data_IF_563776267800
#
_entry.id   IF_563776267800
#
_cell.length_a   1.000
_cell.length_b   1.000
_cell.length_c   1.000
_cell.angle_alpha   90.00
_cell.angle_beta   90.00
_cell.angle_gamma   90.00
#
_symmetry.space_group_name_H-M   'P 1'
#
loop_
_entity.id
_entity.type
_entity.pdbx_description
1 polymer ?
#
# COMPACT_ATOMS: atom_id res chain seq x y z
N UNK A 1 9.83 19.93 -32.76
CA UNK A 1 8.75 19.92 -32.55
C UNK A 1 8.64 19.94 -31.33
N UNK A 2 7.44 20.61 -30.77
CA UNK A 2 7.39 20.66 -28.74
C UNK A 2 5.23 20.15 -28.63
N UNK A 3 5.00 19.93 -27.13
CA UNK A 3 3.88 19.65 -27.01
C UNK A 3 3.56 20.66 -26.30
N UNK A 4 2.27 21.05 -26.91
CA UNK A 4 1.04 22.10 -26.00
C UNK A 4 0.31 20.91 -25.70
N UNK A 5 -0.12 21.84 -24.27
CA UNK A 5 -1.01 20.48 -23.23
C UNK A 5 -1.68 21.97 -22.56
N UNK A 6 -2.78 21.64 -22.97
CA UNK A 6 -4.17 22.92 -22.27
C UNK A 6 -5.37 21.57 -21.69
N UNK A 7 -5.69 21.97 -20.64
CA UNK A 7 -6.92 21.36 -19.37
C UNK A 7 -7.90 22.58 -19.00
N UNK A 8 -8.80 21.72 -19.55
CA UNK A 8 -10.11 22.99 -19.55
C UNK A 8 -11.74 22.06 -19.10
N UNK A 9 -11.85 22.99 -18.55
CA UNK A 9 -12.87 22.70 -17.35
C UNK A 9 -14.11 22.96 -17.98
N UNK A 10 -15.35 22.62 -17.95
CA UNK A 10 -16.69 22.09 -18.86
C UNK A 10 -17.66 23.33 -17.49
N UNK A 11 -18.03 24.43 -18.14
CA UNK A 11 -19.09 25.27 -17.65
C UNK A 11 -20.25 24.34 -17.51
N UNK A 12 -21.15 24.73 -16.36
CA UNK A 12 -22.45 24.29 -16.13
C UNK A 12 -23.52 24.92 -16.72
N UNK A 13 -23.58 25.28 -18.15
CA UNK A 13 -24.36 26.06 -18.54
C UNK A 13 -25.84 25.29 -19.39
N UNK A 14 -26.92 25.17 -18.51
CA UNK A 14 -28.14 24.25 -19.28
C UNK A 14 -28.75 24.75 -20.45
N UNK A 15 -27.74 25.12 -21.39
CA UNK A 15 -28.64 26.08 -22.45
C UNK A 15 -26.55 25.51 -23.30
N UNK A 16 -27.60 24.30 -24.37
CA UNK A 16 -27.19 23.25 -25.56
C UNK A 16 -25.53 23.81 -26.10
N UNK A 17 -24.32 24.98 -25.74
CA UNK A 17 -23.39 24.84 -26.09
C UNK A 17 -22.28 24.88 -25.05
N UNK A 18 -21.86 23.70 -24.79
CA UNK A 18 -20.69 23.39 -23.92
C UNK A 18 -19.72 24.34 -24.35
N UNK A 19 -19.62 25.14 -23.11
CA UNK A 19 -18.05 26.14 -22.96
C UNK A 19 -17.28 25.75 -22.12
N UNK A 20 -15.81 25.83 -22.58
CA UNK A 20 -15.00 25.51 -21.72
C UNK A 20 -13.82 26.27 -22.06
N UNK A 21 -13.37 26.46 -20.38
CA UNK A 21 -12.37 27.55 -20.27
C UNK A 21 -10.93 26.59 -19.44
N UNK A 22 -10.15 27.42 -19.89
CA UNK A 22 -8.50 26.68 -19.09
C UNK A 22 -7.89 27.01 -17.83
N UNK A 23 -8.13 25.92 -17.26
CA UNK A 23 -7.41 25.64 -15.93
C UNK A 23 -5.91 25.17 -15.58
N UNK A 24 -4.80 24.58 -16.83
CA UNK A 24 -3.90 24.59 -16.67
C UNK A 24 -3.36 24.14 -17.77
N UNK A 25 -1.89 24.18 -17.93
CA UNK A 25 -1.50 23.81 -19.68
C UNK A 25 -0.33 22.81 -18.82
N UNK A 26 -0.16 21.82 -18.09
CA UNK A 26 0.74 20.78 -17.47
C UNK A 26 0.51 19.37 -18.35
N UNK A 27 1.85 18.28 -18.03
CA UNK A 27 1.43 17.34 -18.19
C UNK A 27 0.63 16.40 -16.98
N UNK A 28 0.64 16.83 -16.01
CA UNK A 28 -0.58 16.68 -14.61
C UNK A 28 -1.02 17.79 -14.34
N UNK A 29 -1.89 17.40 -13.58
CA UNK A 29 -3.19 18.05 -13.13
C UNK A 29 -3.94 17.33 -12.05
N UNK A 30 -3.75 18.54 -10.81
CA UNK A 30 -4.49 17.85 -9.85
C UNK A 30 -6.02 18.80 -9.79
N UNK A 31 -7.02 18.19 -9.92
CA UNK A 31 -8.39 18.97 -9.33
C UNK A 31 -8.34 19.78 -8.15
N UNK A 32 -8.99 20.82 -8.51
CA UNK A 32 -9.26 21.85 -7.47
C UNK A 32 -10.71 21.80 -6.67
N UNK A 33 -11.15 22.04 -5.44
CA UNK A 33 -12.52 22.14 -5.23
C UNK A 33 -13.39 22.55 -5.98
N UNK A 34 -12.99 23.93 -6.96
CA UNK A 34 -13.27 24.60 -8.15
C UNK A 34 -13.98 23.87 -9.34
N UNK A 35 -12.92 22.36 -9.64
CA UNK A 35 -13.69 21.58 -10.50
C UNK A 35 -14.49 20.15 -9.86
N UNK A 36 -14.84 20.54 -8.71
CA UNK A 36 -15.86 19.56 -8.58
C UNK A 36 -17.27 19.73 -9.46
N UNK A 37 -18.02 18.89 -9.76
CA UNK A 37 -19.14 18.49 -10.47
C UNK A 37 -19.11 18.83 -12.16
N UNK A 38 -17.46 19.13 -12.13
CA UNK A 38 -17.37 19.45 -13.48
C UNK A 38 -16.40 18.62 -14.18
N UNK A 39 -16.61 18.45 -15.89
CA UNK A 39 -15.99 18.00 -16.62
C UNK A 39 -14.66 18.20 -17.02
N UNK A 40 -13.27 17.86 -17.59
CA UNK A 40 -12.14 17.93 -17.42
C UNK A 40 -12.08 17.42 -18.88
N UNK A 41 -11.52 18.62 -19.68
CA UNK A 41 -10.72 17.99 -21.38
C UNK A 41 -9.34 18.36 -21.00
N UNK A 42 -8.68 17.28 -21.39
CA UNK A 42 -7.06 17.38 -21.59
C UNK A 42 -7.31 17.40 -23.34
N UNK A 43 -6.25 18.62 -23.30
CA UNK A 43 -6.11 18.68 -24.85
C UNK A 43 -4.07 18.57 -25.25
N UNK A 44 -3.92 17.99 -25.97
CA UNK A 44 -2.67 17.55 -26.83
C UNK A 44 -1.82 18.19 -27.92
N UNK A 45 -1.72 19.10 -28.46
CA UNK A 45 -1.22 19.24 -29.69
C UNK A 45 0.15 19.13 -29.83
N UNK A 46 0.78 18.90 -30.95
CA UNK A 46 1.98 18.97 -31.33
C UNK A 46 2.07 20.46 -32.17
N UNK A 47 3.63 21.27 -31.42
CA UNK A 47 3.91 22.15 -32.19
C UNK A 47 4.92 22.38 -32.55
N UNK A 48 5.29 22.97 -33.48
CA UNK A 48 6.60 23.63 -34.14
C UNK A 48 7.57 24.64 -33.13
N UNK A 49 8.44 23.99 -33.16
CA UNK A 49 9.85 24.49 -32.29
C UNK A 49 9.32 26.00 -32.16
N UNK A 50 9.95 26.64 -33.43
CA UNK A 50 10.44 27.73 -34.01
C UNK A 50 9.33 28.68 -34.12
N UNK A 51 8.21 28.06 -34.72
CA UNK A 51 7.01 29.41 -35.32
C UNK A 51 5.61 29.51 -34.15
N UNK A 52 5.91 28.43 -33.24
CA UNK A 52 4.77 28.02 -32.13
C UNK A 52 3.49 27.44 -32.90
N UNK A 53 3.58 27.37 -34.27
CA UNK A 53 2.26 26.50 -34.69
C UNK A 53 2.20 25.72 -34.67
N UNK A 54 0.66 24.80 -34.46
CA UNK A 54 0.02 23.72 -34.48
C UNK A 54 0.70 22.66 -35.93
N UNK A 55 1.05 21.58 -35.36
CA UNK A 55 1.63 20.52 -36.62
C UNK A 55 0.65 19.16 -36.76
N UNK A 56 -0.94 19.12 -36.94
CA UNK A 56 -1.49 18.48 -37.22
C UNK A 56 -2.01 18.14 -35.92
N UNK A 57 -2.99 17.13 -35.68
CA UNK A 57 -4.49 17.17 -35.22
C UNK A 57 -4.34 17.25 -33.52
N UNK A 58 -5.05 17.97 -32.68
CA UNK A 58 -5.41 17.88 -31.14
C UNK A 58 -5.59 16.44 -30.75
N UNK A 59 -4.98 15.58 -30.00
CA UNK A 59 -5.56 14.59 -29.24
C UNK A 59 -5.90 15.24 -28.34
N UNK A 60 -7.58 14.57 -27.49
CA UNK A 60 -8.49 15.09 -26.66
C UNK A 60 -8.61 14.04 -26.27
N UNK A 61 -8.77 14.14 -24.50
CA UNK A 61 -9.65 13.08 -23.69
C UNK A 61 -10.03 13.71 -22.60
N UNK A 62 -11.45 13.46 -22.23
CA UNK A 62 -12.24 13.80 -21.33
C UNK A 62 -12.34 13.11 -19.95
N UNK A 63 -12.78 13.69 -19.11
CA UNK A 63 -12.40 12.58 -17.56
C UNK A 63 -14.33 12.46 -17.45
N UNK A 64 -14.55 11.32 -15.97
CA UNK A 64 -16.10 11.56 -16.15
C UNK A 64 -15.94 13.18 -15.11
N UNK A 65 -17.33 13.38 -14.57
CA UNK A 65 -17.49 14.65 -13.19
C UNK A 65 -16.17 14.78 -12.36
N UNK A 66 -15.43 15.16 -12.02
CA UNK A 66 -14.48 15.41 -10.67
C UNK A 66 -15.63 15.49 -9.17
N UNK A 67 -15.17 13.99 -8.56
CA UNK A 67 -16.21 14.09 -7.43
C UNK A 67 -15.14 14.48 -6.25
N UNK A 68 -15.97 14.93 -5.61
CA UNK A 68 -15.31 15.23 -3.90
C UNK A 68 -14.25 13.97 -3.50
N UNK A 69 -12.76 14.50 -3.22
CA UNK A 69 -11.91 13.69 -2.54
C UNK A 69 -12.56 12.55 -1.54
N UNK A 70 -12.98 11.64 -1.29
CA UNK A 70 -13.48 11.00 -0.18
C UNK A 70 -12.62 11.37 1.13
N UNK A 71 -13.38 11.80 2.22
CA UNK A 71 -12.37 12.05 3.88
C UNK A 71 -12.08 10.90 3.72
N UNK A 72 -11.35 10.26 4.40
CA UNK A 72 -10.56 9.52 5.43
C UNK A 72 -11.06 9.18 6.86
N UNK A 73 -11.50 8.43 7.24
CA UNK A 73 -11.90 8.25 8.24
C UNK A 73 -10.96 8.05 9.24
N UNK A 74 -10.78 8.93 10.41
CA UNK A 74 -9.34 9.25 11.10
C UNK A 74 -9.29 8.08 11.62
N UNK A 75 -8.51 6.78 11.82
CA UNK A 75 -7.88 5.95 12.75
C UNK A 75 -6.86 6.45 13.89
N UNK A 76 -7.58 6.41 14.95
CA UNK A 76 -6.65 6.44 15.98
C UNK A 76 -5.30 5.63 16.64
N UNK A 77 -4.56 6.17 16.55
CA UNK A 77 -3.33 5.52 17.55
C UNK A 77 -3.74 5.02 19.27
N UNK A 78 -4.08 3.73 18.99
CA UNK A 78 -4.02 3.32 20.54
C UNK A 78 -2.51 3.08 21.17
N UNK A 79 -2.57 4.02 22.56
CA UNK A 79 -1.47 3.38 23.24
C UNK A 79 -2.04 2.61 23.96
N UNK A 80 -0.56 1.37 23.98
CA UNK A 80 -0.50 0.26 24.65
C UNK A 80 0.62 0.54 25.49
N UNK A 81 0.34 0.62 27.33
CA UNK A 81 0.79 0.78 28.27
C UNK A 81 1.70 -0.66 28.23
N UNK A 82 3.22 -0.54 28.33
CA UNK A 82 3.56 -1.77 28.62
C UNK A 82 3.59 -1.74 29.97
N UNK A 83 3.37 -2.84 30.83
CA UNK A 83 3.93 -2.72 32.35
C UNK A 83 5.67 -2.15 32.60
N UNK A 84 5.50 -1.40 33.22
CA UNK A 84 6.74 -0.27 33.21
C UNK A 84 7.75 -1.41 34.10
N UNK A 85 9.14 -1.17 33.09
CA UNK A 85 10.23 -2.24 33.20
C UNK A 85 10.23 -1.29 34.65
N UNK A 86 10.99 -2.19 35.24
CA UNK A 86 11.45 -1.65 37.14
C UNK A 86 12.69 -2.16 36.44
N UNK A 87 13.76 -1.20 37.01
CA UNK A 87 15.37 -1.61 37.04
C UNK A 87 15.64 -2.34 37.98
N UNK A 88 16.77 -2.67 38.04
CA UNK A 88 17.17 -3.12 39.47
C UNK A 88 16.72 -3.17 40.72
N UNK A 89 16.58 -1.66 40.78
CA UNK A 89 16.70 -0.85 41.77
C UNK A 89 14.58 -0.75 42.13
N UNK A 90 14.24 -1.42 41.46
CA UNK A 90 12.34 -1.06 41.33
C UNK A 90 11.62 -0.16 41.17
N UNK A 91 12.25 0.85 40.56
CA UNK A 91 12.04 2.43 39.83
C UNK A 91 11.53 1.86 38.50
N UNK A 92 9.99 2.50 38.04
CA UNK A 92 9.36 2.96 37.11
C UNK A 92 10.38 3.56 36.29
N UNK A 93 11.61 2.59 34.79
CA UNK A 93 12.35 3.45 33.97
C UNK A 93 11.49 3.70 33.08
N UNK A 94 11.37 4.77 32.34
CA UNK A 94 10.57 5.15 31.21
C UNK A 94 11.66 4.74 29.82
N UNK A 95 11.33 3.63 29.89
CA UNK A 95 12.35 2.60 28.25
C UNK A 95 11.67 3.73 27.57
N UNK A 96 12.60 4.15 26.40
CA UNK A 96 11.67 5.27 25.06
C UNK A 96 10.35 4.33 24.27
N UNK A 97 9.31 5.58 24.19
CA UNK A 97 8.21 5.31 23.51
C UNK A 97 8.58 5.32 22.24
N UNK A 98 7.55 4.26 21.49
CA UNK A 98 7.65 4.02 19.69
C UNK A 98 6.16 3.86 19.63
N UNK A 99 6.03 4.15 18.62
CA UNK A 99 4.77 4.23 17.32
C UNK A 99 4.94 3.02 16.21
N UNK A 100 3.81 1.99 16.25
CA UNK A 100 3.72 0.84 15.53
C UNK A 100 2.61 0.99 14.37
N UNK A 101 2.81 0.86 13.26
CA UNK A 101 1.62 0.58 12.19
C UNK A 101 1.36 -0.50 12.18
N UNK A 102 0.39 -1.46 11.97
CA UNK A 102 0.13 -2.54 11.01
C UNK A 102 -0.72 -2.38 10.37
N UNK A 103 -0.70 -2.63 9.26
CA UNK A 103 -1.99 -2.18 8.19
C UNK A 103 -2.10 -2.85 6.50
N UNK A 104 -3.29 -3.89 6.45
CA UNK A 104 -3.47 -4.80 5.60
C UNK A 104 -3.72 -3.82 4.13
N UNK A 105 -3.36 -3.51 3.41
CA UNK A 105 -3.17 -2.65 2.09
C UNK A 105 -3.31 -3.35 1.15
N UNK A 106 -4.38 -4.78 0.94
CA UNK A 106 -4.82 -5.28 -0.12
C UNK A 106 -3.83 -5.65 -1.75
N UNK A 107 -3.47 -6.48 -1.93
CA UNK A 107 -2.78 -7.17 -2.87
C UNK A 107 -3.97 -6.21 -4.16
N UNK A 108 -3.11 -6.07 -5.06
CA UNK A 108 -3.97 -6.21 -6.77
C UNK A 108 -4.81 -7.13 -7.24
N UNK A 109 -4.07 -8.33 -6.66
CA UNK A 109 -3.95 -10.15 -7.41
C UNK A 109 -5.76 -10.24 -6.63
N UNK A 110 -5.74 -9.28 -4.90
CA UNK A 110 -6.82 -9.60 -4.67
C UNK A 110 -8.14 -8.72 -4.89
N UNK A 111 -8.03 -7.74 -5.54
CA UNK A 111 -8.52 -6.37 -5.56
C UNK A 111 -9.80 -6.46 -6.71
N UNK A 112 -10.22 -7.63 -7.16
CA UNK A 112 -11.38 -8.19 -7.92
C UNK A 112 -12.55 -7.24 -7.73
N UNK A 113 -13.19 -6.95 -8.98
CA UNK A 113 -14.58 -6.03 -9.05
C UNK A 113 -15.72 -6.99 -8.97
N UNK A 114 -15.35 -8.53 -8.93
CA UNK A 114 -16.42 -9.72 -8.39
C UNK A 114 -16.45 -9.63 -6.79
N UNK A 115 -15.46 -9.42 -6.37
CA UNK A 115 -15.35 -9.25 -4.93
C UNK A 115 -15.85 -7.80 -4.44
N UNK A 116 -15.48 -6.92 -4.95
CA UNK A 116 -15.92 -5.71 -4.30
C UNK A 116 -16.71 -4.64 -5.19
N UNK A 117 -17.35 -5.26 -5.61
CA UNK A 117 -18.68 -4.80 -6.75
C UNK A 117 -19.66 -3.80 -6.17
N UNK A 118 -19.44 -3.21 -5.31
CA UNK A 118 -19.79 -1.93 -4.71
C UNK A 118 -18.91 -0.67 -5.14
N UNK A 119 -17.54 -1.15 -4.86
CA UNK A 119 -16.36 -0.42 -5.01
C UNK A 119 -16.13 0.24 -6.52
N UNK A 120 -16.13 1.44 -7.26
CA UNK A 120 -15.88 1.41 -8.77
C UNK A 120 -14.49 0.75 -9.27
N UNK A 121 -14.40 0.66 -10.15
CA UNK A 121 -13.28 0.21 -10.64
C UNK A 121 -12.21 1.04 -10.90
N UNK A 122 -12.45 2.38 -11.11
CA UNK A 122 -11.01 3.46 -10.78
C UNK A 122 -10.64 3.63 -9.26
N UNK A 123 -11.58 3.83 -8.50
CA UNK A 123 -11.11 2.97 -6.88
C UNK A 123 -10.17 2.12 -6.65
N UNK A 124 -11.00 1.09 -7.12
CA UNK A 124 -10.06 -0.49 -6.68
C UNK A 124 -8.94 -0.56 -7.59
N UNK A 125 -8.86 0.31 -8.50
CA UNK A 125 -7.35 0.60 -9.16
C UNK A 125 -5.99 0.53 -8.54
N UNK A 126 -4.93 -0.18 -8.97
CA UNK A 126 -3.48 -0.14 -8.15
C UNK A 126 -3.26 1.63 -8.13
N UNK A 127 -3.13 2.03 -9.38
CA UNK A 127 -2.73 3.62 -9.80
C UNK A 127 -3.21 4.83 -8.49
N UNK A 128 -4.85 4.40 -8.07
CA UNK A 128 -5.56 5.42 -7.77
C UNK A 128 -5.31 4.85 -5.85
N UNK A 129 -5.21 3.88 -5.43
CA UNK A 129 -5.23 3.01 -4.30
C UNK A 129 -3.77 3.24 -3.74
N UNK A 130 -2.61 2.94 -4.77
CA UNK A 130 -1.24 3.59 -4.06
C UNK A 130 -0.92 5.18 -3.37
N UNK A 131 -1.38 5.80 -3.79
CA UNK A 131 -1.12 7.23 -3.74
C UNK A 131 -1.94 7.62 -2.75
N UNK A 132 -2.89 6.97 -1.95
CA UNK A 132 -3.79 7.18 -0.89
C UNK A 132 -2.96 6.37 0.25
N UNK A 133 -2.64 5.17 -0.39
CA UNK A 133 -1.81 4.12 0.77
C UNK A 133 -0.73 4.98 1.15
N UNK A 134 -0.05 5.45 0.56
CA UNK A 134 1.21 6.16 0.97
C UNK A 134 1.08 7.31 1.78
N UNK A 135 -0.09 8.55 1.06
CA UNK A 135 -0.25 9.50 2.17
C UNK A 135 -0.74 9.36 3.27
N UNK A 136 -1.61 8.12 4.17
CA UNK A 136 -2.25 7.39 5.03
C UNK A 136 -1.48 7.08 6.03
N UNK A 137 -0.56 6.54 5.64
CA UNK A 137 0.89 5.24 5.97
C UNK A 137 1.93 6.52 6.86
N UNK A 138 2.28 7.63 5.55
CA UNK A 138 3.28 8.50 5.87
C UNK A 138 2.70 9.63 7.24
N UNK A 139 1.39 9.91 6.62
CA UNK A 139 0.91 10.52 7.75
C UNK A 139 0.30 9.92 8.88
N UNK A 140 0.91 9.02 9.56
CA UNK A 140 1.05 8.27 10.63
C UNK A 140 1.99 8.33 11.74
N UNK A 141 3.48 8.77 10.88
CA UNK A 141 4.57 9.07 10.66
C UNK A 141 5.56 7.75 12.05
N UNK A 142 4.30 6.42 11.76
CA UNK A 142 4.71 5.32 12.71
C UNK A 142 6.35 5.24 13.00
N UNK A 143 6.69 5.06 14.32
CA UNK A 143 8.16 4.49 14.08
C UNK A 143 8.58 2.97 13.12
N UNK A 144 7.62 2.46 13.30
CA UNK A 144 7.77 0.88 12.85
C UNK A 144 6.43 0.61 12.24
N UNK A 145 6.76 0.56 10.90
CA UNK A 145 5.51 0.21 9.69
C UNK A 145 5.47 -1.56 9.11
N UNK A 146 4.35 -1.94 9.50
CA UNK A 146 4.29 -3.53 8.89
C UNK A 146 3.18 -3.52 8.15
N UNK A 147 3.33 -3.70 6.84
CA UNK A 147 2.69 -3.94 6.06
C UNK A 147 2.28 -5.30 5.48
N UNK A 148 0.64 -5.93 4.96
CA UNK A 148 0.61 -7.22 4.66
C UNK A 148 -0.47 -7.06 3.26
N UNK A 149 -0.32 -8.09 2.71
CA UNK A 149 -0.50 -8.23 1.04
C UNK A 149 -0.31 -6.97 0.38
N UNK A 150 1.01 -7.13 0.71
CA UNK A 150 1.95 -6.43 -0.52
C UNK A 150 2.55 -7.42 -1.66
N UNK A 151 2.33 -6.89 -2.60
CA UNK A 151 2.53 -7.29 -4.04
C UNK A 151 3.82 -7.43 -4.55
N UNK A 152 5.01 -7.89 -4.82
CA UNK A 152 6.32 -7.84 -4.76
C UNK A 152 6.65 -6.63 -6.01
N UNK A 153 5.95 -6.53 -7.09
CA UNK A 153 6.32 -5.31 -8.19
C UNK A 153 5.61 -4.14 -6.90
N UNK A 154 4.67 -3.73 -6.25
CA UNK A 154 4.15 -2.89 -5.70
C UNK A 154 5.25 -2.75 -4.45
N UNK A 155 6.24 -3.58 -4.12
CA UNK A 155 6.90 -3.51 -2.82
C UNK A 155 8.03 -2.61 -3.57
N UNK A 156 8.63 -3.35 -4.64
CA UNK A 156 10.45 -2.98 -4.71
C UNK A 156 10.14 -1.49 -5.81
N UNK A 157 8.84 -1.33 -6.69
CA UNK A 157 8.84 -0.34 -7.44
C UNK A 157 8.05 1.20 -6.80
N UNK A 158 7.41 0.69 -5.96
CA UNK A 158 6.17 1.87 -4.99
C UNK A 158 7.34 2.08 -3.87
N UNK A 159 6.63 0.74 -3.09
CA UNK A 159 6.45 1.12 -1.50
C UNK A 159 7.81 1.70 -1.04
N UNK A 160 9.17 0.95 -1.38
CA UNK A 160 10.67 1.18 -0.78
C UNK A 160 10.76 2.24 -1.20
N UNK A 161 10.72 2.85 -2.79
CA UNK A 161 11.75 3.97 -2.93
C UNK A 161 10.81 5.00 -2.22
N UNK A 162 9.47 5.09 -2.29
CA UNK A 162 9.10 6.45 -1.92
C UNK A 162 8.96 6.12 -0.16
N UNK A 163 8.69 5.15 0.61
CA UNK A 163 8.96 5.38 2.02
C UNK A 163 10.68 5.71 2.44
N UNK A 164 11.45 5.09 1.54
CA UNK A 164 13.32 5.64 1.18
C UNK A 164 13.15 7.20 1.11
N UNK A 165 12.46 7.65 1.37
CA UNK A 165 12.62 9.22 0.81
C UNK A 165 11.88 10.35 1.87
N UNK A 166 10.60 9.65 3.46
CA UNK A 166 11.01 9.51 4.31
C UNK A 166 11.55 9.14 5.11
N UNK A 167 12.57 8.56 5.10
CA UNK A 167 13.42 7.92 6.22
C UNK A 167 13.46 6.67 6.55
N UNK A 168 12.64 5.69 5.91
CA UNK A 168 12.73 4.53 6.27
C UNK A 168 13.32 3.46 6.10
N UNK A 169 13.90 2.35 6.13
CA UNK A 169 14.53 1.25 5.43
C UNK A 169 13.04 -0.06 5.84
N UNK A 170 13.01 -0.55 4.60
CA UNK A 170 12.33 -1.15 4.23
C UNK A 170 13.00 -3.07 4.21
N UNK A 171 12.62 -4.07 4.72
CA UNK A 171 12.29 -5.38 4.60
C UNK A 171 11.45 -6.24 4.09
N UNK A 172 11.08 -6.84 3.32
CA UNK A 172 10.21 -7.58 2.57
C UNK A 172 10.64 -9.24 2.44
N UNK A 173 9.18 -9.87 2.64
CA UNK A 173 9.27 -11.54 2.67
C UNK A 173 7.98 -11.93 1.63
N UNK A 174 8.19 -12.25 0.13
CA UNK A 174 7.68 -12.27 -0.25
C UNK A 174 6.68 -14.03 0.59
N UNK A 175 5.07 -14.33 0.47
CA UNK A 175 4.88 -15.40 0.82
C UNK A 175 5.33 -16.48 -0.37
N UNK A 176 6.15 -18.02 0.08
CA UNK A 176 6.59 -19.02 -0.51
C UNK A 176 5.32 -19.63 -0.86
N UNK A 177 4.59 -19.53 -1.79
CA UNK A 177 3.81 -20.47 -2.46
C UNK A 177 4.54 -21.61 -3.11
N UNK A 178 4.36 -22.78 -3.31
CA UNK A 178 4.90 -24.27 -3.62
C UNK A 178 4.69 -24.54 -5.04
N UNK A 179 3.02 -23.74 -5.15
CA UNK A 179 1.98 -24.35 -6.06
C UNK A 179 1.04 -23.15 -6.74
N UNK A 180 1.58 -22.23 -6.69
CA UNK A 180 1.29 -21.10 -7.82
C UNK A 180 2.36 -20.46 -8.86
N UNK A 181 1.62 -21.72 -9.90
CA UNK A 181 2.08 -21.34 -11.25
C UNK A 181 1.56 -20.21 -12.17
N UNK A 182 2.16 -18.83 -11.35
CA UNK A 182 1.70 -17.55 -11.22
C UNK A 182 2.67 -16.73 -11.62
N UNK A 183 2.51 -15.44 -12.46
CA UNK A 183 3.81 -14.33 -12.35
C UNK A 183 4.42 -14.33 -11.29
N UNK A 184 5.58 -14.80 -10.95
CA UNK A 184 6.41 -14.47 -9.46
C UNK A 184 6.26 -13.33 -9.09
N UNK A 185 6.25 -12.04 -9.83
CA UNK A 185 6.22 -10.66 -9.74
C UNK A 185 4.67 -10.20 -8.58
N UNK A 186 3.44 -10.89 -8.77
CA UNK A 186 2.09 -10.82 -8.40
C UNK A 186 1.93 -11.40 -6.82
N UNK A 187 2.81 -12.38 -6.70
CA UNK A 187 2.31 -12.86 -5.15
C UNK A 187 3.07 -12.16 -4.21
N UNK A 188 2.14 -11.74 -3.54
CA UNK A 188 1.93 -10.75 -1.97
C UNK A 188 3.09 -11.45 -1.13
N UNK A 189 3.20 -10.74 0.13
CA UNK A 189 3.77 -11.33 1.15
C UNK A 189 3.80 -9.76 2.06
N UNK A 190 4.21 -9.60 3.13
CA UNK A 190 4.73 -8.73 4.14
C UNK A 190 5.82 -7.84 3.97
N UNK A 191 5.93 -6.25 4.35
CA UNK A 191 6.52 -5.58 4.66
C UNK A 191 6.86 -5.07 6.02
N UNK A 192 8.26 -4.44 6.22
CA UNK A 192 8.50 -4.25 7.45
C UNK A 192 9.50 -2.92 7.27
N UNK A 193 9.06 -1.94 7.86
CA UNK A 193 9.38 -0.38 7.50
C UNK A 193 9.95 0.00 8.66
N UNK A 194 10.62 0.58 8.85
CA UNK A 194 11.36 1.48 10.03
C UNK A 194 12.23 2.47 9.93
N UNK A 195 12.29 3.42 10.91
CA UNK A 195 12.89 4.85 10.90
C UNK A 195 14.33 4.78 11.23
N UNK A 196 15.13 4.69 10.73
CA UNK A 196 16.44 4.67 10.32
C UNK A 196 17.20 5.79 11.29
N UNK A 197 16.67 7.32 11.77
CA UNK A 197 17.04 7.61 12.66
C UNK A 197 16.83 7.30 13.94
N UNK A 198 16.06 6.29 14.20
CA UNK A 198 15.75 5.86 15.56
C UNK A 198 16.19 4.19 15.83
N UNK A 199 16.31 3.42 14.48
CA UNK A 199 16.32 2.05 14.35
C UNK A 199 17.51 2.04 13.51
N UNK A 200 18.65 1.09 13.75
CA UNK A 200 19.25 -0.04 12.62
C UNK A 200 18.44 -1.50 12.71
N UNK A 201 18.65 -1.95 11.45
CA UNK A 201 18.48 -3.45 11.62
C UNK A 201 19.62 -4.16 12.15
N UNK A 202 19.35 -4.95 13.38
CA UNK A 202 20.67 -5.66 13.39
C UNK A 202 20.21 -7.71 12.84
N UNK A 203 19.41 -8.23 12.27
CA UNK A 203 18.75 -9.82 12.14
C UNK A 203 17.58 -9.58 11.28
N UNK A 204 17.15 -10.30 10.35
CA UNK A 204 15.88 -10.74 9.91
C UNK A 204 15.75 -12.06 9.99
N UNK A 205 14.68 -12.29 10.56
CA UNK A 205 14.37 -14.23 10.81
C UNK A 205 13.52 -14.24 9.73
N UNK A 206 12.75 -15.10 8.58
CA UNK A 206 11.47 -15.72 7.82
C UNK A 206 11.42 -17.09 8.19
N UNK A 207 10.29 -16.58 8.65
CA UNK A 207 9.58 -17.87 9.31
C UNK A 207 8.11 -18.44 7.82
N UNK A 208 8.57 -19.69 7.72
CA UNK A 208 7.61 -20.30 6.54
C UNK A 208 6.78 -21.56 7.42
N UNK A 209 5.54 -21.36 7.86
CA UNK A 209 4.77 -21.77 8.46
C UNK A 209 4.55 -23.40 7.99
N UNK A 210 4.09 -23.24 6.59
CA UNK A 210 3.85 -24.49 5.76
C UNK A 210 4.87 -25.54 5.69
N UNK A 211 6.22 -24.95 5.97
CA UNK A 211 7.50 -25.89 5.47
C UNK A 211 7.68 -26.61 7.26
N UNK A 212 7.37 -25.16 7.99
CA UNK A 212 7.28 -25.67 9.52
C UNK A 212 5.95 -26.76 10.69
N UNK A 213 5.45 -26.51 9.64
CA UNK A 213 3.82 -27.76 9.78
C UNK A 213 4.33 -28.75 9.24
N UNK A 214 5.14 -28.96 7.56
CA UNK A 214 5.30 -30.17 7.19
C UNK A 214 6.36 -30.66 7.88
N UNK A 215 7.31 -30.13 8.81
CA UNK A 215 8.66 -30.86 9.21
C UNK A 215 7.95 -31.47 10.47
N UNK A 216 7.18 -30.77 10.96
CA UNK A 216 5.99 -31.61 12.67
C UNK A 216 5.92 -32.73 12.22
N UNK A 217 5.20 -32.57 11.07
CA UNK A 217 3.57 -34.05 10.34
C UNK A 217 4.47 -35.05 10.23
N UNK A 218 6.07 -34.69 9.16
CA UNK A 218 6.72 -35.72 9.09
C UNK A 218 7.75 -36.30 10.18
N UNK A 219 7.86 -35.51 11.27
CA UNK A 219 8.39 -35.86 12.94
C UNK A 219 7.61 -36.96 13.23
N UNK A 220 5.91 -36.72 13.17
CA UNK A 220 5.06 -36.67 14.52
C UNK A 220 4.16 -37.63 13.74
N UNK A 221 3.71 -37.81 12.29
CA UNK A 221 2.39 -38.53 12.29
C UNK A 221 2.89 -39.69 11.15
N UNK A 222 2.17 -40.74 10.98
CA UNK A 222 2.36 -42.14 10.31
C UNK A 222 1.82 -41.86 8.69
N UNK A 223 2.37 -42.67 7.85
CA UNK A 223 2.03 -41.97 6.29
C UNK A 223 0.98 -42.37 5.80
N UNK A 224 -0.43 -42.91 6.58
CA UNK A 224 -1.72 -42.96 6.07
C UNK A 224 -2.28 -41.55 6.45
N UNK A 225 -1.83 -41.12 7.99
CA UNK A 225 -2.74 -39.72 8.37
C UNK A 225 -2.13 -38.06 7.86
N UNK A 226 -0.93 -38.23 7.09
CA UNK A 226 -0.19 -37.17 6.84
C UNK A 226 -0.97 -36.19 5.77
N UNK A 227 -1.57 -36.48 5.36
CA UNK A 227 -2.86 -35.56 4.18
C UNK A 227 -3.48 -34.99 4.98
N UNK A 228 -4.87 -35.73 5.34
CA UNK A 228 -5.52 -35.32 6.50
C UNK A 228 -5.41 -33.89 7.64
N UNK A 229 -4.14 -34.92 8.13
CA UNK A 229 -3.40 -33.61 9.32
C UNK A 229 -2.92 -32.60 8.98
N UNK A 230 -2.23 -32.92 7.82
CA UNK A 230 -1.74 -31.47 6.38
C UNK A 230 -2.38 -30.62 6.32
N UNK A 231 -4.29 -30.87 5.86
CA UNK A 231 -4.92 -30.21 5.43
C UNK A 231 -5.92 -29.73 6.58
N UNK A 232 -5.48 -30.22 7.93
CA UNK A 232 -6.42 -29.84 8.98
C UNK A 232 -5.28 -28.90 9.58
N UNK A 233 -3.69 -28.77 9.77
CA UNK A 233 -2.96 -27.84 10.21
C UNK A 233 -2.87 -26.51 9.21
N UNK A 234 -3.04 -26.84 7.96
CA UNK A 234 -3.24 -25.43 7.39
C UNK A 234 -4.42 -24.96 7.37
N UNK A 235 -5.54 -25.41 7.45
CA UNK A 235 -6.88 -24.90 7.83
C UNK A 235 -6.34 -24.09 9.14
N UNK A 236 -5.56 -24.95 10.27
CA UNK A 236 -5.77 -23.74 11.66
C UNK A 236 -4.60 -23.11 11.36
N UNK A 237 -3.64 -23.18 10.36
CA UNK A 237 -2.43 -21.74 10.46
C UNK A 237 -3.49 -20.81 9.70
N UNK A 238 -4.47 -20.98 8.52
CA UNK A 238 -5.44 -20.13 7.78
C UNK A 238 -6.17 -19.82 8.92
N UNK A 239 -6.80 -20.19 9.95
CA UNK A 239 -7.64 -19.76 11.26
C UNK A 239 -7.02 -18.72 12.03
N UNK A 240 -5.54 -19.24 12.41
CA UNK A 240 -4.47 -18.72 13.56
C UNK A 240 -4.19 -17.49 12.40
N UNK A 241 -3.91 -17.39 11.33
CA UNK A 241 -3.82 -15.96 10.45
C UNK A 241 -5.17 -15.05 10.75
N UNK A 242 -6.37 -15.73 10.97
CA UNK A 242 -7.95 -14.70 10.86
C UNK A 242 -8.00 -14.73 12.28
N UNK A 243 -7.24 -15.36 12.98
CA UNK A 243 -8.12 -14.96 14.89
C UNK A 243 -6.74 -14.12 15.29
N UNK A 244 -5.38 -14.13 15.21
CA UNK A 244 -4.32 -13.44 15.93
C UNK A 244 -4.23 -12.09 15.20
N UNK A 245 -5.16 -11.66 15.90
CA UNK A 245 -5.02 -10.01 15.34
C UNK A 245 -5.12 -9.14 16.32
N UNK A 246 -5.06 -9.92 18.04
CA UNK A 246 -4.90 -8.89 18.79
C UNK A 246 -3.78 -9.50 19.47
N UNK A 247 -3.03 -10.92 19.60
CA UNK A 247 -1.39 -10.76 20.16
C UNK A 247 -0.46 -10.91 18.83
N UNK A 248 -0.06 -9.72 18.45
CA UNK A 248 1.30 -9.72 18.30
C UNK A 248 1.74 -10.82 17.40
N UNK A 249 2.52 -10.90 15.97
CA UNK A 249 3.15 -12.00 15.81
C UNK A 249 2.70 -12.95 15.87
N UNK A 250 2.19 -13.42 14.35
CA UNK A 250 2.25 -14.89 13.52
C UNK A 250 2.28 -14.65 12.25
N UNK A 251 2.89 -13.68 11.76
CA UNK A 251 3.55 -13.81 10.43
C UNK A 251 5.27 -13.30 10.64
N UNK A 252 6.13 -13.78 11.31
CA UNK A 252 7.12 -13.19 11.95
C UNK A 252 8.08 -13.49 10.89
N UNK A 253 8.42 -11.99 9.98
CA UNK A 253 10.05 -11.71 10.32
C UNK A 253 10.10 -11.07 11.54
N UNK A 254 10.44 -11.79 12.41
CA UNK A 254 11.20 -11.05 13.79
C UNK A 254 12.48 -10.26 13.26
N UNK A 255 12.21 -9.29 13.23
CA UNK A 255 13.26 -7.77 13.01
C UNK A 255 13.55 -7.50 14.48
N UNK A 256 15.29 -7.95 14.65
CA UNK A 256 15.59 -7.10 15.46
C UNK A 256 16.28 -5.86 15.49
N UNK A 257 15.64 -5.29 15.80
CA UNK A 257 16.21 -3.28 15.81
C UNK A 257 16.29 -2.99 17.05
N UNK A 258 18.36 -2.32 16.97
CA UNK A 258 18.69 -1.82 17.84
C UNK A 258 18.26 0.06 18.00
N UNK A 259 17.84 0.89 19.12
CA UNK A 259 17.76 1.86 19.05
C UNK A 259 18.91 3.08 19.42
N UNK A 260 18.81 3.91 18.37
CA UNK A 260 19.76 4.84 18.54
C UNK A 260 19.83 5.51 20.09
N UNK A 261 20.78 6.16 20.44
CA UNK A 261 20.99 6.91 21.14
C UNK A 261 21.48 8.06 21.20
#
# INVERSE_FOLDING_TARGET
MELHLCIRQQLHNEVVVKSWFEVGHSKTYTPTADDIGHVLKFECVVVDAETKLTVGHACTLLTSRVIPAPSPSPHQMIPVDGMGHLDAEGRITSSGSFTVLSYKILSDSYASSELYNYCPSWALSWPYRRQNLLREIVGYQADIICLQEVQSDHYEEYFAPELDKHGYYGLYKKKTNEVFLGNANRIDGCATFFRRDRFSHVKKYEVEFNKAAQSLTDAMIPTSQRKTALNRLVKVVYCMKHDTFDILNEELSVIELSHYQ
#
